data_IF_430702243413
#
_entry.id   IF_430702243413
#
_cell.length_a   1.000
_cell.length_b   1.000
_cell.length_c   1.000
_cell.angle_alpha   90.00
_cell.angle_beta   90.00
_cell.angle_gamma   90.00
#
_symmetry.space_group_name_H-M   'P 1'
#
loop_
_entity.id
_entity.type
_entity.pdbx_description
1 polymer ?
#
# COMPACT_ATOMS: atom_id res chain seq x y z
N UNK A 1 13.86 -1.44 38.65
CA UNK A 1 12.81 -2.65 39.47
C UNK A 1 12.26 -3.29 37.92
N UNK A 2 12.38 -3.76 37.69
CA UNK A 2 11.62 -4.47 36.01
C UNK A 2 10.59 -5.14 36.66
N UNK A 3 9.61 -4.61 36.52
CA UNK A 3 8.09 -4.75 36.97
C UNK A 3 7.32 -5.89 36.21
N UNK A 4 7.81 -7.25 36.98
CA UNK A 4 6.96 -8.82 35.87
C UNK A 4 6.36 -8.40 34.89
N UNK A 5 6.06 -8.39 33.43
CA UNK A 5 4.75 -7.97 32.54
C UNK A 5 3.85 -8.90 32.88
N UNK A 6 2.63 -9.36 33.54
CA UNK A 6 1.93 -9.44 33.43
C UNK A 6 1.36 -10.49 31.95
N UNK A 7 1.26 -11.45 32.30
CA UNK A 7 1.58 -12.74 30.66
C UNK A 7 0.40 -12.69 29.44
N UNK A 8 -0.62 -12.25 30.16
CA UNK A 8 -1.91 -12.26 28.77
C UNK A 8 -1.91 -11.06 28.31
N UNK A 9 -1.27 -9.72 28.19
CA UNK A 9 -1.05 -9.13 27.14
C UNK A 9 -0.02 -8.77 27.30
N UNK A 10 1.59 -9.03 26.84
CA UNK A 10 2.63 -8.22 27.26
C UNK A 10 2.98 -6.62 26.63
N UNK A 11 2.07 -7.18 25.31
CA UNK A 11 2.35 -5.34 24.52
C UNK A 11 1.82 -4.06 25.10
N UNK A 12 0.43 -4.29 25.91
CA UNK A 12 0.40 -2.80 26.51
C UNK A 12 0.76 -3.17 27.65
N UNK A 13 1.36 -3.57 28.72
CA UNK A 13 1.80 -3.86 30.24
C UNK A 13 3.44 -3.09 29.51
N UNK A 14 4.33 -3.28 28.79
CA UNK A 14 5.04 -2.96 28.01
C UNK A 14 4.99 -1.06 27.54
N UNK A 15 3.89 -0.82 26.76
CA UNK A 15 3.57 0.56 26.38
C UNK A 15 3.14 1.68 28.00
N UNK A 16 2.29 0.78 29.01
CA UNK A 16 2.17 1.73 30.26
C UNK A 16 3.87 1.99 30.80
N UNK A 17 4.21 0.89 30.84
CA UNK A 17 5.80 0.68 31.80
C UNK A 17 6.34 2.18 30.71
N UNK A 18 6.18 1.93 29.81
CA UNK A 18 7.21 3.64 29.04
C UNK A 18 6.50 4.45 29.02
N UNK A 19 5.55 4.81 29.47
CA UNK A 19 4.73 5.81 29.72
C UNK A 19 4.56 6.02 31.19
N UNK A 20 4.73 5.59 32.28
CA UNK A 20 4.82 5.79 33.55
C UNK A 20 6.63 6.19 33.47
N UNK A 21 7.50 5.71 32.94
CA UNK A 21 8.78 6.16 32.56
C UNK A 21 9.27 7.52 32.39
N UNK A 22 8.45 7.65 30.91
CA UNK A 22 8.28 8.84 30.21
C UNK A 22 7.67 9.95 31.18
N UNK A 23 6.52 10.21 32.17
CA UNK A 23 5.99 10.70 33.14
C UNK A 23 6.75 11.10 33.74
N UNK A 24 7.76 9.72 34.83
CA UNK A 24 8.59 10.51 35.65
C UNK A 24 9.76 11.39 35.81
N UNK A 25 10.06 10.87 34.27
CA UNK A 25 11.38 12.41 33.75
C UNK A 25 10.89 13.46 32.58
N UNK A 26 9.52 13.68 33.09
CA UNK A 26 8.87 15.05 32.32
C UNK A 26 8.99 15.01 30.63
N UNK A 27 9.13 13.62 30.40
CA UNK A 27 9.32 13.43 28.53
C UNK A 27 7.78 12.95 27.82
N UNK A 28 8.19 13.81 26.51
CA UNK A 28 7.02 13.05 25.74
C UNK A 28 7.43 12.20 24.58
N UNK A 29 6.89 10.76 24.27
CA UNK A 29 7.35 9.96 23.84
C UNK A 29 6.79 10.32 22.28
N UNK A 30 7.38 9.65 21.18
CA UNK A 30 6.53 9.80 19.82
C UNK A 30 6.56 8.27 19.58
N UNK A 31 5.53 7.88 18.80
CA UNK A 31 5.18 6.64 18.81
C UNK A 31 5.39 6.43 16.82
N UNK A 32 5.91 5.19 16.50
CA UNK A 32 6.26 5.21 14.94
C UNK A 32 5.64 3.49 14.39
N UNK A 33 5.13 3.24 14.05
CA UNK A 33 4.32 2.24 13.34
C UNK A 33 4.32 1.97 12.36
N UNK A 34 5.39 0.97 11.85
CA UNK A 34 4.96 0.46 10.43
C UNK A 34 4.36 -0.38 10.25
N UNK A 35 4.00 -0.82 9.28
CA UNK A 35 2.76 -1.69 8.62
C UNK A 35 1.64 -1.79 9.69
N UNK A 36 1.08 -0.68 10.04
CA UNK A 36 -0.07 -1.27 11.17
C UNK A 36 -1.30 -2.26 10.60
N UNK A 37 -1.42 -1.94 9.25
CA UNK A 37 -2.62 -3.20 8.60
C UNK A 37 -1.53 -4.31 7.81
N UNK A 38 -0.59 -5.07 8.38
CA UNK A 38 0.00 -6.38 7.96
C UNK A 38 -1.01 -7.39 8.51
N UNK A 39 -1.78 -7.12 9.83
CA UNK A 39 -2.42 -8.49 10.51
C UNK A 39 -3.85 -8.33 9.25
N UNK A 40 -4.62 -7.40 8.95
CA UNK A 40 -5.21 -7.10 8.06
C UNK A 40 -5.24 -7.74 6.88
N UNK A 41 -3.87 -7.20 5.76
CA UNK A 41 -3.53 -7.81 4.95
C UNK A 41 -3.69 -9.29 4.62
N UNK A 42 -3.14 -9.72 5.54
CA UNK A 42 -2.50 -11.17 5.71
C UNK A 42 -4.00 -12.36 5.47
N UNK A 43 -5.07 -11.21 6.80
CA UNK A 43 -6.76 -11.90 7.26
C UNK A 43 -7.57 -11.72 5.39
N UNK A 44 -7.13 -10.63 4.84
CA UNK A 44 -7.22 -10.18 3.96
C UNK A 44 -6.85 -11.79 2.56
N UNK A 45 -5.81 -11.97 2.88
CA UNK A 45 -5.05 -12.82 1.83
C UNK A 45 -5.41 -14.41 2.14
N UNK A 46 -5.55 -14.43 3.57
CA UNK A 46 -6.36 -15.62 3.83
C UNK A 46 -7.79 -16.22 3.75
N UNK A 47 -8.68 -14.79 3.51
CA UNK A 47 -10.36 -15.32 3.47
C UNK A 47 -10.49 -15.48 4.48
N UNK A 48 -9.71 -15.33 5.96
CA UNK A 48 -10.33 -15.43 7.24
C UNK A 48 -11.40 -14.27 7.92
N UNK A 49 -12.65 -14.09 7.53
CA UNK A 49 -13.28 -13.12 8.07
C UNK A 49 -13.05 -13.09 9.43
N UNK A 50 -13.73 -14.63 9.62
CA UNK A 50 -14.33 -14.89 11.24
C UNK A 50 -12.78 -14.57 12.64
N UNK A 51 -11.71 -14.75 11.82
CA UNK A 51 -10.29 -14.46 12.95
C UNK A 51 -9.88 -13.03 12.46
N UNK A 52 -10.42 -12.38 11.59
CA UNK A 52 -10.37 -10.96 11.56
C UNK A 52 -11.34 -10.00 12.53
N UNK A 53 -12.67 -10.75 12.05
CA UNK A 53 -13.43 -9.77 13.35
C UNK A 53 -13.54 -10.09 14.69
N UNK A 54 -12.84 -11.44 14.88
CA UNK A 54 -12.03 -11.90 16.32
C UNK A 54 -11.49 -11.21 16.86
N UNK A 55 -9.89 -10.69 16.06
CA UNK A 55 -9.15 -10.23 16.69
C UNK A 55 -8.74 -8.77 16.46
N UNK A 56 -9.50 -8.05 15.59
CA UNK A 56 -10.27 -6.66 15.37
C UNK A 56 -10.97 -5.87 15.85
N UNK A 57 -12.34 -6.75 15.64
CA UNK A 57 -14.03 -6.35 16.32
C UNK A 57 -14.07 -6.57 17.54
N UNK A 58 -14.29 -5.83 18.42
CA UNK A 58 -14.53 -6.07 19.95
C UNK A 58 -13.94 -7.58 20.70
N UNK A 59 -13.35 -6.56 21.67
CA UNK A 59 -11.80 -7.08 22.89
C UNK A 59 -10.94 -8.32 22.12
N UNK A 60 -10.66 -7.66 21.19
CA UNK A 60 -9.12 -8.28 20.11
C UNK A 60 -7.98 -7.56 20.85
N UNK A 61 -6.88 -7.95 20.69
CA UNK A 61 -5.86 -7.69 21.46
C UNK A 61 -5.22 -6.39 20.54
N UNK A 62 -5.41 -6.51 19.10
CA UNK A 62 -5.04 -5.22 18.33
C UNK A 62 -5.39 -4.22 18.06
N UNK A 63 -7.01 -4.29 18.99
CA UNK A 63 -8.14 -2.78 19.41
C UNK A 63 -7.57 -1.99 20.59
N UNK A 64 -7.48 -3.09 21.71
CA UNK A 64 -6.90 -3.21 22.80
C UNK A 64 -5.43 -2.03 22.96
N UNK A 65 -4.64 -2.84 21.97
CA UNK A 65 -3.35 -1.81 22.17
C UNK A 65 -3.36 -0.88 21.49
N UNK A 66 -4.43 0.01 20.53
CA UNK A 66 -4.29 1.21 20.27
C UNK A 66 -5.66 2.17 20.77
N UNK A 67 -5.94 1.65 21.45
CA UNK A 67 -7.24 2.08 22.32
C UNK A 67 -5.90 3.17 23.54
N UNK A 68 -4.67 2.12 24.28
CA UNK A 68 -3.76 2.00 24.57
C UNK A 68 -2.91 3.02 24.85
N UNK A 69 -2.71 3.57 23.56
CA UNK A 69 -1.96 4.34 22.56
C UNK A 69 -2.38 5.78 22.42
N UNK A 70 -3.73 5.58 22.51
CA UNK A 70 -4.92 7.01 22.40
C UNK A 70 -4.94 7.67 23.82
N UNK A 71 -4.91 6.82 24.91
CA UNK A 71 -5.08 7.29 26.07
C UNK A 71 -3.69 7.87 26.75
N UNK A 72 -2.57 6.93 26.21
CA UNK A 72 -1.52 7.79 26.23
C UNK A 72 -1.14 8.98 25.46
N UNK A 73 -2.04 9.64 24.50
CA UNK A 73 -1.55 10.89 24.25
C UNK A 73 -2.30 12.22 25.36
N UNK A 74 -3.64 11.50 26.60
CA UNK A 74 -3.40 12.76 26.98
C UNK A 74 -2.15 13.04 28.07
N UNK A 75 -1.28 12.26 28.14
CA UNK A 75 0.06 12.10 28.81
C UNK A 75 1.03 12.03 28.30
N UNK A 76 1.62 10.47 28.40
CA UNK A 76 3.09 10.77 27.77
C UNK A 76 3.29 10.43 26.66
N UNK A 77 2.04 10.52 25.60
CA UNK A 77 2.62 10.05 24.24
C UNK A 77 2.13 11.46 23.66
N UNK A 78 3.26 12.26 22.87
CA UNK A 78 3.40 13.35 22.35
C UNK A 78 2.33 13.72 20.92
N UNK A 79 2.94 12.36 19.86
CA UNK A 79 2.87 12.55 19.02
C UNK A 79 2.69 11.11 18.63
N UNK A 80 1.84 10.38 17.26
CA UNK A 80 2.00 8.74 16.53
C UNK A 80 1.96 9.41 15.24
N UNK A 81 2.53 8.79 14.44
CA UNK A 81 2.81 8.49 13.27
C UNK A 81 2.49 6.72 12.50
N UNK A 82 1.86 6.57 11.96
CA UNK A 82 1.85 5.02 11.98
C UNK A 82 1.81 5.10 10.09
N UNK A 83 2.47 3.93 9.68
CA UNK A 83 2.31 3.68 7.76
C UNK A 83 1.85 2.26 7.71
N UNK A 84 1.40 1.78 6.85
CA UNK A 84 0.56 0.76 6.10
C UNK A 84 -0.03 1.00 4.76
N UNK A 85 -0.64 -0.24 4.16
CA UNK A 85 -0.82 0.23 2.57
C UNK A 85 -2.26 0.77 2.33
N UNK A 86 -3.17 0.34 3.33
CA UNK A 86 -4.46 0.37 3.07
C UNK A 86 -5.21 0.89 4.33
N UNK A 87 -6.51 1.64 4.40
CA UNK A 87 -6.87 2.27 5.84
C UNK A 87 -8.10 1.08 5.93
N UNK A 88 -7.95 -0.18 5.86
CA UNK A 88 -9.37 -1.05 6.03
C UNK A 88 -9.36 -1.18 7.47
N UNK A 89 -8.18 -1.44 8.53
CA UNK A 89 -7.62 -1.87 9.49
C UNK A 89 -8.28 -0.08 10.77
N UNK A 90 -7.69 1.15 9.76
CA UNK A 90 -8.12 2.32 11.11
C UNK A 90 -9.94 2.39 10.99
N UNK A 91 -10.54 2.09 10.77
CA UNK A 91 -12.10 2.18 10.80
C UNK A 91 -12.60 1.13 11.36
N UNK A 92 -11.85 -0.07 11.29
CA UNK A 92 -12.46 -1.41 12.14
C UNK A 92 -11.89 -1.28 14.09
N UNK A 93 -11.04 -0.21 13.78
CA UNK A 93 -10.82 0.65 14.90
C UNK A 93 -11.34 1.72 15.47
N UNK A 94 -12.56 2.05 14.83
CA UNK A 94 -13.31 3.10 15.42
C UNK A 94 -13.87 3.61 16.63
N UNK A 95 -13.70 2.86 17.66
CA UNK A 95 -14.11 3.46 19.29
C UNK A 95 -12.41 4.10 19.42
N UNK A 96 -11.48 2.58 19.46
CA UNK A 96 -10.22 2.76 20.09
C UNK A 96 -9.60 3.71 19.30
N UNK A 97 -8.94 3.97 18.64
CA UNK A 97 -8.23 5.25 17.54
C UNK A 97 -8.82 6.10 16.34
N UNK A 98 -9.65 6.45 16.95
CA UNK A 98 -10.20 7.44 16.13
C UNK A 98 -9.97 8.90 16.37
N UNK A 99 -8.33 9.22 16.32
CA UNK A 99 -7.83 10.35 16.42
C UNK A 99 -6.61 10.42 15.34
N UNK A 100 -6.45 9.71 14.24
CA UNK A 100 -5.96 9.53 13.11
C UNK A 100 -6.45 10.00 12.12
N UNK A 101 -5.40 11.04 11.12
CA UNK A 101 -5.91 11.16 10.17
C UNK A 101 -4.79 10.86 9.05
N UNK A 102 -5.85 11.09 8.06
CA UNK A 102 -4.40 9.89 6.42
C UNK A 102 -4.39 11.08 5.81
N UNK A 103 -2.68 10.65 6.00
CA UNK A 103 -1.96 12.23 4.73
C UNK A 103 -1.58 11.41 3.43
N UNK A 104 -2.29 10.42 3.21
CA UNK A 104 -1.72 9.64 1.83
C UNK A 104 -2.62 10.93 0.62
N UNK A 105 -3.87 11.07 0.92
CA UNK A 105 -4.67 12.00 0.06
C UNK A 105 -4.28 13.76 0.48
N UNK A 106 -3.25 14.32 1.10
CA UNK A 106 -2.82 15.57 0.62
C UNK A 106 -2.11 15.91 0.46
N UNK A 107 -2.31 16.80 -0.30
CA UNK A 107 -1.26 17.87 -1.04
C UNK A 107 0.42 17.74 -0.75
N UNK A 108 0.07 18.10 0.69
CA UNK A 108 1.52 18.63 0.84
C UNK A 108 2.28 17.30 0.97
N UNK A 109 2.21 15.81 1.24
CA UNK A 109 2.41 14.44 1.28
C UNK A 109 2.94 14.13 -0.03
N UNK A 110 2.03 14.14 -1.45
CA UNK A 110 1.91 13.95 -2.22
C UNK A 110 3.43 13.46 -2.86
N UNK A 111 4.80 14.20 -2.90
CA UNK A 111 5.95 13.90 -3.26
C UNK A 111 6.94 13.14 -2.29
N UNK A 112 6.03 12.99 -0.72
CA UNK A 112 6.86 12.12 0.26
C UNK A 112 6.55 10.66 0.10
N UNK A 113 5.46 10.43 -0.73
CA UNK A 113 5.10 9.17 -0.95
C UNK A 113 5.85 7.83 -2.17
N UNK A 114 6.97 9.24 -2.90
CA UNK A 114 8.14 8.24 -3.80
C UNK A 114 9.20 9.10 -3.80
N UNK A 115 9.94 8.70 -5.21
CA UNK A 115 11.13 9.73 -5.61
C UNK A 115 10.84 10.69 -6.30
N UNK A 116 10.74 12.02 -6.52
CA UNK A 116 11.10 13.22 -7.95
C UNK A 116 11.56 12.80 -8.99
N UNK A 117 11.60 12.98 -9.88
CA UNK A 117 12.64 12.88 -11.08
C UNK A 117 14.01 13.70 -10.58
N UNK A 118 14.41 14.99 -9.62
CA UNK A 118 15.32 15.20 -9.61
C UNK A 118 16.04 14.47 -8.07
N UNK A 119 15.02 13.60 -7.21
CA UNK A 119 15.96 12.87 -6.83
C UNK A 119 16.62 11.37 -7.09
N UNK A 120 15.56 10.93 -8.38
CA UNK A 120 16.00 10.06 -9.11
C UNK A 120 17.63 10.15 -9.90
N UNK A 121 17.30 11.64 -10.45
CA UNK A 121 18.66 12.14 -11.12
C UNK A 121 19.57 12.05 -10.11
N UNK A 122 19.70 12.64 -8.66
CA UNK A 122 20.82 12.51 -7.55
C UNK A 122 21.18 10.97 -7.24
N UNK A 123 20.23 10.00 -7.19
CA UNK A 123 20.32 9.15 -7.03
C UNK A 123 21.19 8.13 -8.32
N UNK A 124 20.92 8.51 -9.31
CA UNK A 124 22.11 7.49 -10.66
C UNK A 124 23.24 8.70 -10.39
N UNK A 125 23.34 9.87 -10.23
CA UNK A 125 25.08 10.59 -10.24
C UNK A 125 25.42 9.84 -8.89
N UNK A 126 24.94 9.64 -7.91
CA UNK A 126 25.20 9.45 -6.11
C UNK A 126 25.89 7.74 -6.55
N UNK A 127 25.15 6.72 -7.25
CA UNK A 127 25.18 5.72 -7.45
C UNK A 127 26.82 5.29 -8.55
N UNK A 128 27.26 6.24 -9.23
CA UNK A 128 28.05 6.12 -10.46
C UNK A 128 27.70 5.68 -11.79
N UNK A 129 26.23 4.87 -11.82
CA UNK A 129 25.65 4.59 -13.00
C UNK A 129 25.58 5.90 -14.66
N UNK A 130 26.40 4.99 -15.47
CA UNK A 130 26.16 6.09 -16.28
C UNK A 130 25.06 6.02 -17.00
N UNK A 131 24.67 7.02 -16.93
CA UNK A 131 23.37 8.02 -17.84
C UNK A 131 23.08 6.65 -19.19
N UNK A 132 23.92 6.65 -20.19
CA UNK A 132 24.37 5.85 -21.00
C UNK A 132 24.19 4.27 -21.53
N UNK A 133 24.38 3.62 -20.34
CA UNK A 133 23.76 2.48 -19.92
C UNK A 133 22.11 2.23 -19.74
N UNK A 134 21.52 3.65 -19.16
CA UNK A 134 19.99 3.39 -19.33
C UNK A 134 19.50 3.60 -20.74
N UNK A 135 19.20 2.62 -21.22
CA UNK A 135 18.51 2.44 -22.63
C UNK A 135 16.74 2.43 -22.60
N UNK A 136 16.57 1.87 -21.29
CA UNK A 136 15.03 1.88 -20.75
C UNK A 136 14.52 3.12 -20.47
N UNK A 137 13.53 3.34 -20.34
CA UNK A 137 12.44 4.43 -20.16
C UNK A 137 11.87 4.44 -18.97
N UNK A 138 13.08 4.95 -17.83
CA UNK A 138 12.66 4.35 -16.55
C UNK A 138 11.10 5.35 -16.42
N UNK A 139 11.04 6.47 -16.62
CA UNK A 139 9.40 7.01 -16.30
C UNK A 139 8.14 6.40 -17.07
N UNK A 140 8.80 5.56 -18.34
CA UNK A 140 7.39 4.62 -18.46
C UNK A 140 7.31 3.20 -17.58
N UNK A 141 8.31 3.02 -16.97
CA UNK A 141 8.03 1.94 -15.60
C UNK A 141 8.04 2.28 -14.67
N UNK A 142 8.44 3.36 -13.72
CA UNK A 142 8.35 3.57 -12.97
C UNK A 142 7.74 4.92 -12.07
N UNK A 143 7.58 5.87 -13.20
CA UNK A 143 7.07 7.18 -12.33
C UNK A 143 5.51 6.84 -12.86
N UNK A 144 4.80 7.63 -12.29
CA UNK A 144 3.40 7.87 -12.59
C UNK A 144 2.29 8.29 -11.95
N UNK A 145 2.97 8.35 -10.33
CA UNK A 145 2.15 8.19 -9.32
C UNK A 145 1.65 9.71 -8.92
N UNK A 146 0.70 9.54 -8.09
CA UNK A 146 -0.12 11.27 -8.14
C UNK A 146 -1.12 10.54 -6.99
N UNK A 147 -1.24 11.32 -5.61
CA UNK A 147 -2.50 10.99 -4.66
C UNK A 147 -2.97 11.96 -4.74
N UNK A 148 -2.81 13.31 -4.75
CA UNK A 148 -3.90 14.32 -4.51
C UNK A 148 -3.65 14.62 -6.34
N UNK A 149 -5.08 15.32 -6.26
CA UNK A 149 -5.49 15.76 -7.81
C UNK A 149 -4.65 17.32 -7.97
N UNK A 150 -4.48 18.23 -6.86
CA UNK A 150 -4.07 19.12 -7.44
C UNK A 150 -2.23 19.10 -7.20
N UNK A 151 -1.92 18.11 -7.17
CA UNK A 151 -0.14 17.59 -6.70
C UNK A 151 0.09 18.42 -8.41
N UNK A 152 1.51 18.96 -8.22
CA UNK A 152 2.28 19.25 -9.13
C UNK A 152 3.38 18.28 -9.87
N UNK A 153 3.62 17.56 -8.69
CA UNK A 153 4.96 16.46 -9.68
C UNK A 153 4.06 14.66 -9.75
N UNK A 154 4.45 14.20 -10.22
CA UNK A 154 4.56 12.74 -9.68
C UNK A 154 5.29 12.02 -9.51
N UNK A 155 5.38 11.11 -8.59
CA UNK A 155 6.42 10.53 -7.89
C UNK A 155 6.67 9.09 -8.56
N UNK A 156 7.91 8.91 -8.63
CA UNK A 156 8.78 6.91 -8.78
C UNK A 156 8.11 6.37 -7.71
N UNK A 157 8.27 4.83 -7.83
CA UNK A 157 8.43 3.82 -7.10
C UNK A 157 9.61 4.00 -6.93
N UNK A 158 9.61 3.79 -5.43
CA UNK A 158 11.08 3.70 -4.93
C UNK A 158 11.94 2.70 -5.19
N UNK A 159 10.77 1.08 -4.50
CA UNK A 159 11.91 0.07 -4.42
C UNK A 159 11.92 -0.71 -6.10
N UNK A 160 11.28 -0.09 -7.17
CA UNK A 160 11.70 0.18 -8.22
C UNK A 160 12.94 0.41 -8.83
N UNK A 161 12.75 1.91 -8.66
CA UNK A 161 14.57 2.48 -9.08
C UNK A 161 15.46 2.16 -8.55
N UNK A 162 15.37 1.75 -7.17
CA UNK A 162 16.57 1.25 -6.35
C UNK A 162 16.82 -0.55 -6.55
N UNK A 163 15.83 -1.05 -7.18
CA UNK A 163 16.37 -2.15 -8.10
C UNK A 163 16.65 -2.18 -9.13
N UNK A 164 16.43 -1.04 -9.84
CA UNK A 164 16.63 -1.37 -11.35
C UNK A 164 18.53 -0.53 -11.16
N UNK A 165 18.46 0.77 -10.42
CA UNK A 165 20.10 1.10 -10.20
C UNK A 165 20.88 0.24 -9.42
N UNK A 166 20.57 -0.54 -8.64
CA UNK A 166 21.17 -1.78 -7.69
C UNK A 166 21.57 -2.74 -8.96
N UNK A 167 21.04 -3.08 -9.40
CA UNK A 167 21.32 -3.95 -10.73
C UNK A 167 22.02 -3.68 -11.68
N UNK A 168 22.13 -2.53 -12.39
CA UNK A 168 23.13 -1.81 -13.16
C UNK A 168 24.45 -1.61 -12.39
N UNK A 169 24.82 -1.09 -10.98
CA UNK A 169 25.89 -1.33 -10.15
C UNK A 169 26.62 -2.37 -10.14
N UNK A 170 26.08 -3.40 -10.08
CA UNK A 170 26.13 -4.90 -9.68
C UNK A 170 27.07 -5.49 -11.20
N UNK A 171 26.01 -5.01 -12.20
CA UNK A 171 26.61 -6.03 -13.49
C UNK A 171 26.95 -5.68 -14.64
N UNK A 172 27.29 -4.03 -14.02
CA UNK A 172 27.32 -3.37 -15.23
C UNK A 172 26.79 -3.21 -16.75
N UNK A 173 25.73 -3.80 -16.53
CA UNK A 173 24.51 -3.67 -17.75
C UNK A 173 23.29 -3.21 -17.18
N UNK A 174 22.19 -3.48 -17.76
CA UNK A 174 20.22 -3.35 -17.96
C UNK A 174 20.18 -4.47 -17.04
N UNK A 175 19.14 -4.51 -16.17
CA UNK A 175 18.67 -5.98 -16.08
C UNK A 175 17.43 -6.31 -16.93
N UNK A 176 17.79 -7.93 -17.46
CA UNK A 176 16.83 -8.73 -18.23
C UNK A 176 15.79 -8.45 -17.55
N UNK A 177 15.29 -8.59 -16.36
CA UNK A 177 14.18 -8.46 -15.53
C UNK A 177 14.27 -7.04 -15.34
N UNK A 178 13.06 -5.96 -15.57
CA UNK A 178 13.38 -4.54 -15.37
C UNK A 178 12.20 -4.35 -14.34
N UNK A 179 11.18 -5.42 -14.21
CA UNK A 179 10.44 -5.52 -12.72
C UNK A 179 10.82 -6.33 -11.90
N UNK A 180 11.12 -6.43 -10.74
CA UNK A 180 11.23 -6.85 -9.55
C UNK A 180 9.99 -8.02 -9.14
N UNK A 181 10.40 -8.89 -9.12
CA UNK A 181 9.72 -10.19 -8.74
C UNK A 181 8.57 -10.17 -7.26
N UNK A 182 9.51 -8.82 -6.71
CA UNK A 182 8.79 -8.48 -5.50
C UNK A 182 7.18 -7.68 -5.50
N UNK A 183 6.95 -7.12 -6.69
CA UNK A 183 5.81 -6.62 -7.45
C UNK A 183 4.97 -8.36 -7.59
N UNK A 184 5.32 -8.96 -7.65
CA UNK A 184 4.33 -10.44 -7.80
C UNK A 184 3.17 -10.81 -6.27
N UNK A 185 3.35 -10.56 -5.23
CA UNK A 185 3.02 -10.68 -4.34
C UNK A 185 1.59 -10.21 -4.48
N UNK A 186 1.35 -8.81 -5.20
CA UNK A 186 0.45 -8.06 -5.41
C UNK A 186 -0.97 -8.56 -6.52
N UNK A 187 -0.42 -9.55 -7.11
CA UNK A 187 -1.33 -10.42 -7.76
C UNK A 187 -2.19 -11.72 -7.03
N UNK A 188 -1.58 -12.02 -6.11
CA UNK A 188 -2.29 -13.15 -5.32
C UNK A 188 -3.33 -12.56 -4.55
N UNK A 189 -3.18 -11.06 -4.07
CA UNK A 189 -4.33 -10.07 -3.52
C UNK A 189 -5.24 -10.01 -4.55
N UNK A 190 -4.93 -9.83 -5.63
CA UNK A 190 -5.96 -9.11 -6.76
C UNK A 190 -6.67 -10.52 -7.13
N UNK A 191 -6.57 -11.27 -7.17
CA UNK A 191 -6.99 -12.72 -7.10
C UNK A 191 -8.57 -12.58 -6.08
N UNK A 192 -8.00 -12.51 -4.53
CA UNK A 192 -8.74 -12.50 -4.03
C UNK A 192 -9.81 -11.50 -3.55
N UNK A 193 -9.44 -10.19 -4.00
CA UNK A 193 -10.23 -8.98 -3.92
C UNK A 193 -11.36 -9.39 -5.55
N UNK A 194 -11.18 -10.06 -6.32
CA UNK A 194 -12.15 -10.26 -7.31
C UNK A 194 -12.86 -11.09 -7.10
N UNK A 195 -13.17 -12.18 -5.79
CA UNK A 195 -13.03 -13.12 -6.32
C UNK A 195 -15.36 -13.34 -6.28
N UNK A 196 -15.47 -11.67 -5.78
CA UNK A 196 -16.81 -11.10 -6.34
C UNK A 196 -17.22 -11.08 -7.60
N UNK A 197 -18.56 -11.02 -8.31
CA UNK A 197 -18.72 -10.40 -9.73
C UNK A 197 -18.32 -9.02 -10.08
N UNK A 198 -18.76 -8.24 -9.11
CA UNK A 198 -18.98 -6.55 -9.50
C UNK A 198 -17.04 -6.42 -9.72
N UNK A 199 -16.32 -6.66 -8.52
CA UNK A 199 -15.07 -6.25 -8.68
C UNK A 199 -14.21 -6.64 -9.86
N UNK A 200 -14.70 -8.17 -10.22
CA UNK A 200 -14.47 -8.63 -11.46
C UNK A 200 -14.63 -8.05 -12.85
N UNK A 201 -15.83 -7.86 -13.04
CA UNK A 201 -16.23 -6.78 -14.02
C UNK A 201 -15.90 -5.46 -14.14
N UNK A 202 -15.13 -4.83 -12.87
CA UNK A 202 -15.11 -3.52 -12.37
C UNK A 202 -13.22 -3.58 -12.80
N UNK A 203 -13.05 -4.52 -12.48
CA UNK A 203 -11.27 -4.73 -12.46
C UNK A 203 -11.03 -5.31 -14.30
N UNK A 204 -11.83 -6.09 -15.32
CA UNK A 204 -11.83 -5.84 -16.11
C UNK A 204 -12.14 -4.50 -16.71
N UNK A 205 -13.22 -3.75 -16.68
CA UNK A 205 -13.52 -2.37 -17.22
C UNK A 205 -12.26 -1.70 -17.01
N UNK A 206 -11.49 -1.51 -15.60
CA UNK A 206 -10.11 -0.38 -15.66
C UNK A 206 -8.93 -1.01 -16.38
N UNK A 207 -9.08 -2.56 -16.33
CA UNK A 207 -8.12 -3.08 -17.88
C UNK A 207 -8.56 -2.73 -18.90
N UNK A 208 -9.38 -2.52 -19.55
CA UNK A 208 -9.38 -2.17 -20.81
C UNK A 208 -9.89 -0.62 -21.30
N UNK A 209 -10.10 0.05 -20.53
CA UNK A 209 -10.51 1.60 -20.49
C UNK A 209 -8.96 2.42 -19.92
N UNK A 210 -8.31 1.34 -19.45
CA UNK A 210 -7.04 1.92 -18.89
C UNK A 210 -7.21 2.89 -17.66
N UNK A 211 -8.40 3.06 -17.09
CA UNK A 211 -8.29 3.47 -15.88
C UNK A 211 -10.05 3.62 -15.48
N UNK A 212 -10.63 3.99 -14.93
CA UNK A 212 -12.09 4.63 -13.82
C UNK A 212 -12.61 5.96 -13.58
N UNK A 213 -13.66 6.17 -13.63
CA UNK A 213 -14.40 7.31 -12.83
C UNK A 213 -14.31 6.79 -11.37
N UNK A 214 -13.90 7.36 -10.37
CA UNK A 214 -13.93 7.26 -9.04
C UNK A 214 -13.81 8.19 -7.72
N UNK A 215 -14.58 8.51 -6.76
CA UNK A 215 -14.24 9.08 -5.68
C UNK A 215 -13.00 8.17 -4.95
N UNK A 216 -12.28 8.58 -3.93
CA UNK A 216 -11.74 7.80 -3.39
C UNK A 216 -11.73 8.77 -2.03
N UNK A 217 -12.08 7.05 -1.47
CA UNK A 217 -12.30 6.76 0.17
C UNK A 217 -11.68 6.70 0.84
N UNK A 218 -11.71 7.61 2.09
CA UNK A 218 -10.63 7.49 2.99
C UNK A 218 -10.56 6.84 4.31
N UNK A 219 -11.98 6.30 4.42
CA UNK A 219 -12.48 5.71 5.60
C UNK A 219 -13.20 4.32 5.29
N UNK A 220 -12.95 3.00 5.47
CA UNK A 220 -13.43 2.12 5.38
C UNK A 220 -13.78 0.45 5.80
N UNK A 221 -13.81 0.29 5.95
CA UNK A 221 -13.64 -1.49 6.67
C UNK A 221 -13.94 -2.68 5.73
N UNK A 222 -13.15 -3.71 6.25
CA UNK A 222 -13.38 -5.25 5.03
C UNK A 222 -14.44 -5.35 4.69
N UNK A 223 -15.75 -5.08 5.66
CA UNK A 223 -17.21 -5.46 5.15
C UNK A 223 -17.92 -4.32 3.79
N UNK A 224 -17.19 -3.38 4.07
CA UNK A 224 -17.44 -2.34 2.86
C UNK A 224 -16.55 -2.84 1.50
N UNK A 225 -15.77 -4.12 1.29
CA UNK A 225 -15.08 -4.31 -0.02
C UNK A 225 -16.01 -4.65 -1.01
N UNK A 226 -16.81 -5.22 -0.47
CA UNK A 226 -17.63 -5.89 -1.77
C UNK A 226 -18.47 -4.94 -2.64
N UNK A 227 -18.66 -3.41 -2.04
CA UNK A 227 -19.09 -2.26 -2.81
C UNK A 227 -17.84 -1.65 -3.74
N UNK A 228 -17.99 -1.51 -4.91
CA UNK A 228 -17.36 -1.39 -6.09
C UNK A 228 -16.47 -0.26 -5.99
N UNK A 229 -17.09 1.11 -5.50
CA UNK A 229 -16.53 2.23 -4.97
C UNK A 229 -15.00 2.29 -3.65
N UNK A 230 -15.61 1.18 -2.93
CA UNK A 230 -14.88 1.05 -1.53
C UNK A 230 -12.89 -0.35 -2.56
N UNK A 231 -13.68 -1.31 -3.40
CA UNK A 231 -12.59 -1.90 -4.10
C UNK A 231 -11.93 -0.80 -4.96
N UNK A 232 -12.23 -0.01 -5.55
CA UNK A 232 -11.35 1.31 -6.67
C UNK A 232 -10.78 1.76 -5.59
N UNK A 233 -11.07 2.06 -4.32
CA UNK A 233 -10.22 3.02 -3.21
C UNK A 233 -9.25 2.13 -2.56
N UNK A 234 -9.46 0.84 -2.57
CA UNK A 234 -8.24 -0.13 -2.36
C UNK A 234 -7.35 -0.70 -3.26
N UNK A 235 -7.49 -0.61 -4.46
CA UNK A 235 -7.01 -0.51 -5.41
C UNK A 235 -6.12 0.63 -5.91
N UNK A 236 -6.28 1.99 -5.61
CA UNK A 236 -5.30 3.09 -5.11
C UNK A 236 -4.46 3.05 -4.30
N UNK A 237 -5.02 2.79 -2.73
CA UNK A 237 -4.40 2.57 -1.91
C UNK A 237 -3.19 1.64 -2.09
N UNK A 238 -3.01 0.68 -2.67
CA UNK A 238 -2.69 -0.69 -3.17
C UNK A 238 -1.55 0.14 -4.33
N UNK A 239 -1.12 1.39 -5.09
CA UNK A 239 -0.72 1.96 -5.85
C UNK A 239 -0.83 0.83 -7.26
N UNK A 240 -2.25 0.04 -7.57
CA UNK A 240 -2.43 -0.37 -8.70
C UNK A 240 -3.20 1.08 -9.40
N UNK A 241 -3.60 1.86 -8.81
CA UNK A 241 -4.47 3.03 -9.82
C UNK A 241 -3.46 4.17 -8.83
N UNK A 242 -3.42 5.22 -9.86
CA UNK A 242 -3.09 6.65 -9.39
C UNK A 242 -4.20 7.98 -9.73
N UNK A 243 -4.59 8.90 -8.95
CA UNK A 243 -4.88 9.79 -10.14
C UNK A 243 -4.47 9.99 -11.23
N UNK A 244 -5.22 10.99 -12.48
CA UNK A 244 -4.47 11.47 -13.43
C UNK A 244 -5.47 13.11 -13.45
N UNK A 245 -6.68 13.40 -13.02
CA UNK A 245 -6.87 14.16 -13.52
C UNK A 245 -8.41 14.45 -13.03
N UNK A 246 -8.90 15.41 -12.35
CA UNK A 246 -10.30 15.92 -12.10
C UNK A 246 -10.92 15.74 -12.97
N UNK A 247 -12.63 15.51 -13.08
CA UNK A 247 -13.25 15.75 -13.91
C UNK A 247 -15.26 15.44 -13.17
N UNK A 248 -15.68 16.23 -13.34
CA UNK A 248 -17.28 16.80 -12.59
C UNK A 248 -17.58 16.19 -11.57
N UNK A 249 -16.31 16.49 -10.68
CA UNK A 249 -16.56 15.91 -9.32
C UNK A 249 -16.17 14.74 -9.01
N UNK A 250 -15.85 13.69 -9.78
CA UNK A 250 -14.61 12.62 -9.85
C UNK A 250 -13.72 12.77 -10.13
N UNK A 251 -12.54 11.21 -9.85
CA UNK A 251 -11.05 11.34 -10.52
C UNK A 251 -11.63 10.32 -11.07
N UNK A 252 -10.38 10.78 -12.31
CA UNK A 252 -10.20 9.71 -13.49
C UNK A 252 -8.86 9.08 -12.86
N UNK A 253 -8.92 7.59 -12.39
CA UNK A 253 -7.92 6.98 -11.42
C UNK A 253 -7.52 6.12 -12.98
N UNK A 254 -6.17 6.01 -12.94
CA UNK A 254 -5.91 5.58 -14.14
C UNK A 254 -4.27 4.34 -13.67
N UNK A 255 -3.95 3.33 -14.53
CA UNK A 255 -2.79 2.59 -14.58
C UNK A 255 -1.81 3.46 -14.38
N UNK A 256 -1.02 3.62 -13.24
CA UNK A 256 0.30 4.26 -13.49
C UNK A 256 1.47 4.02 -13.95
N UNK A 257 1.60 2.95 -14.80
CA UNK A 257 2.80 2.60 -15.45
C UNK A 257 2.80 1.10 -15.92
N UNK A 258 3.95 0.91 -17.00
CA UNK A 258 4.03 -0.46 -17.09
C UNK A 258 4.52 -0.96 -16.49
N UNK A 259 5.07 -1.08 -14.98
CA UNK A 259 4.94 -2.22 -14.27
C UNK A 259 3.74 -3.16 -13.30
N UNK A 260 2.72 -1.86 -13.21
CA UNK A 260 1.71 -2.43 -13.05
C UNK A 260 0.72 -2.77 -14.15
N UNK A 261 0.95 -1.81 -14.78
CA UNK A 261 -0.24 -3.03 -16.05
C UNK A 261 0.28 -4.07 -16.22
N UNK A 262 2.20 -5.11 -16.06
CA UNK A 262 2.11 -6.30 -16.19
C UNK A 262 1.42 -6.98 -15.19
N UNK A 263 1.28 -6.21 -13.95
CA UNK A 263 0.64 -7.35 -12.49
C UNK A 263 -1.06 -7.23 -13.34
N UNK A 264 -1.68 -6.90 -14.11
CA UNK A 264 -2.87 -6.88 -14.70
C UNK A 264 -2.76 -7.86 -15.87
N UNK A 265 -1.95 -8.06 -16.20
CA UNK A 265 -1.86 -9.03 -17.81
C UNK A 265 -1.35 -9.97 -17.64
N UNK A 266 -0.57 -10.58 -15.86
CA UNK A 266 -0.52 -11.22 -15.69
C UNK A 266 -1.80 -12.41 -14.93
N UNK A 267 -2.44 -11.64 -14.42
CA UNK A 267 -3.96 -11.57 -14.03
C UNK A 267 -5.05 -11.68 -15.13
N UNK A 268 -4.72 -11.54 -15.87
CA UNK A 268 -5.72 -11.96 -17.33
C UNK A 268 -5.67 -13.03 -17.87
N UNK A 269 -3.97 -13.27 -17.47
CA UNK A 269 -3.73 -14.78 -18.48
C UNK A 269 -3.66 -15.86 -17.74
N UNK A 270 -3.88 -15.77 -16.11
CA UNK A 270 -4.12 -16.75 -15.36
C UNK A 270 -5.31 -17.25 -15.37
N UNK A 271 -6.09 -16.01 -15.58
CA UNK A 271 -7.78 -16.06 -15.25
C UNK A 271 -8.29 -16.44 -16.50
N UNK A 272 -7.58 -16.55 -17.71
CA UNK A 272 -7.86 -17.09 -18.75
C UNK A 272 -7.41 -18.79 -18.58
N UNK A 273 -6.24 -19.01 -18.60
CA UNK A 273 -5.91 -20.65 -18.06
C UNK A 273 -6.64 -21.05 -17.36
N UNK A 274 -6.82 -20.63 -16.31
CA UNK A 274 -8.25 -21.37 -14.79
C UNK A 274 -9.09 -21.40 -16.05
N UNK A 275 -10.21 -20.84 -16.69
CA UNK A 275 -10.95 -21.11 -17.29
C UNK A 275 -11.18 -21.79 -18.71
N UNK A 276 -9.45 -22.01 -19.17
CA UNK A 276 -9.34 -22.62 -20.27
C UNK A 276 -8.71 -23.89 -20.03
N UNK A 277 -8.38 -24.63 -19.10
CA UNK A 277 -7.25 -26.14 -18.87
C UNK A 277 -7.70 -26.53 -19.87
N UNK A 278 -7.60 -26.90 -20.97
CA UNK A 278 -7.77 -27.46 -22.53
C UNK A 278 -7.11 -26.32 -23.40
N UNK A 279 -6.74 -25.18 -23.50
CA UNK A 279 -6.34 -24.65 -24.27
C UNK A 279 -4.66 -23.82 -24.27
N UNK A 280 -3.86 -24.86 -24.26
CA UNK A 280 -2.58 -24.62 -24.09
C UNK A 280 -2.10 -23.34 -25.34
N UNK A 281 -1.76 -22.24 -23.92
CA UNK A 281 -1.19 -21.39 -24.91
C UNK A 281 0.13 -21.16 -25.34
N UNK A 282 0.04 -21.43 -26.40
CA UNK A 282 1.30 -21.55 -27.12
C UNK A 282 2.06 -19.88 -27.10
N UNK A 283 2.97 -19.92 -26.76
CA UNK A 283 4.27 -18.90 -26.15
C UNK A 283 5.00 -19.04 -27.14
N UNK A 284 5.26 -19.59 -28.02
CA UNK A 284 6.35 -19.98 -28.72
C UNK A 284 6.88 -18.90 -30.00
N UNK A 285 5.38 -18.22 -30.04
CA UNK A 285 5.64 -16.72 -31.36
C UNK A 285 6.47 -15.72 -30.80
N UNK A 286 6.81 -15.47 -29.37
CA UNK A 286 7.05 -14.40 -28.92
C UNK A 286 8.46 -14.39 -28.55
N UNK A 287 9.50 -14.98 -28.78
CA UNK A 287 10.49 -15.35 -28.32
C UNK A 287 11.31 -14.49 -29.46
#
# INVERSE_FOLDING_TARGET
MIRNINETQPGIAVLRIAYDAANDVGRKIFVIIDEYDHFANDLIAMGVDAIYKKQVRANGIVRDFYETLKIGTSDAVGRIFITGISPVMIDDLTSGFNIASNLTVDEHYNAMLGFTQEEVDTLIKATGVDKKLITVNIQTYYDGYKFHKDASLRAYNPTMILYFLNRIVKSGKIPEEIIDDNLKTDYGRLQRLTMNRENRETLLQIIRDDGIYSEIKTKFSIDNLADTGHFVSLLFYMGLLTIDKADRGLLWLKIPNYSIRTIYWEYLMQMIADTNREVQLNLSEWQ
#
